data_IF_056964557130
#
_entry.id   IF_056964557130
#
_cell.length_a   1.000
_cell.length_b   1.000
_cell.length_c   1.000
_cell.angle_alpha   90.00
_cell.angle_beta   90.00
_cell.angle_gamma   90.00
#
_symmetry.space_group_name_H-M   'P 1'
#
loop_
_entity.id
_entity.type
_entity.pdbx_description
1 polymer ?
#
# COMPACT_ATOMS: atom_id res chain seq x y z
N UNK A 1 -21.85 -17.42 -26.76
CA UNK A 1 -20.48 -16.37 -26.29
C UNK A 1 -20.48 -16.60 -24.41
N UNK A 2 -19.71 -17.59 -24.39
CA UNK A 2 -19.65 -18.11 -22.65
C UNK A 2 -18.79 -16.70 -22.70
N UNK A 3 -19.48 -15.75 -20.98
CA UNK A 3 -19.01 -15.08 -20.43
C UNK A 3 -17.78 -15.87 -19.58
N UNK A 4 -16.71 -16.29 -20.00
CA UNK A 4 -16.00 -16.35 -18.61
C UNK A 4 -15.57 -15.71 -17.80
N UNK A 5 -16.37 -16.26 -16.64
CA UNK A 5 -15.71 -15.13 -15.53
C UNK A 5 -14.98 -15.09 -14.94
N UNK A 6 -13.81 -14.44 -15.22
CA UNK A 6 -12.73 -13.90 -14.66
C UNK A 6 -13.03 -13.95 -13.32
N UNK A 7 -12.35 -15.43 -12.64
CA UNK A 7 -12.41 -15.09 -11.14
C UNK A 7 -11.48 -14.02 -10.51
N UNK A 8 -11.35 -12.71 -10.63
CA UNK A 8 -10.53 -11.45 -10.05
C UNK A 8 -10.71 -11.74 -8.65
N UNK A 9 -10.01 -12.92 -7.95
CA UNK A 9 -9.76 -12.31 -6.96
C UNK A 9 -8.54 -11.74 -6.48
N UNK A 10 -8.69 -10.71 -5.62
CA UNK A 10 -7.72 -9.77 -5.31
C UNK A 10 -6.55 -10.72 -5.18
N UNK A 11 -5.62 -9.91 -6.05
CA UNK A 11 -4.02 -10.57 -6.41
C UNK A 11 -3.52 -10.01 -5.13
N UNK A 12 -2.96 -10.84 -4.26
CA UNK A 12 -2.46 -10.58 -2.95
C UNK A 12 -1.10 -9.89 -3.88
N UNK A 13 -0.48 -8.81 -2.73
CA UNK A 13 0.95 -8.03 -2.68
C UNK A 13 1.82 -8.95 -2.48
N UNK A 14 2.65 -9.34 -3.52
CA UNK A 14 3.78 -10.63 -3.76
C UNK A 14 5.00 -10.04 -2.19
N UNK A 15 5.92 -10.71 -2.02
CA UNK A 15 6.89 -11.00 -0.86
C UNK A 15 7.60 -10.01 -1.41
N UNK A 16 8.47 -9.33 -0.29
CA UNK A 16 9.93 -8.38 -0.65
C UNK A 16 10.55 -9.32 -1.47
N UNK A 17 11.38 -8.73 -2.70
CA UNK A 17 12.26 -9.31 -3.09
C UNK A 17 13.46 -8.40 -3.42
N UNK A 18 15.08 -9.31 -3.45
CA UNK A 18 16.53 -8.36 -3.32
C UNK A 18 15.75 -7.55 -4.62
N UNK A 19 16.58 -6.71 -4.25
CA UNK A 19 16.69 -5.65 -5.76
C UNK A 19 17.67 -5.85 -6.72
N UNK A 20 18.51 -6.99 -5.94
CA UNK A 20 19.49 -7.57 -7.02
C UNK A 20 18.89 -8.52 -8.12
N UNK A 21 17.45 -9.05 -7.74
CA UNK A 21 16.86 -10.25 -8.47
C UNK A 21 16.43 -8.98 -10.04
N UNK A 22 16.00 -7.81 -9.61
CA UNK A 22 15.21 -6.94 -10.59
C UNK A 22 16.32 -7.08 -11.70
N UNK A 23 17.56 -6.44 -12.01
CA UNK A 23 17.96 -6.27 -13.68
C UNK A 23 17.89 -7.36 -14.05
N UNK A 24 17.82 -8.79 -13.88
CA UNK A 24 17.86 -9.75 -14.78
C UNK A 24 16.10 -9.93 -15.28
N UNK A 25 14.99 -9.06 -14.64
CA UNK A 25 13.93 -9.00 -15.31
C UNK A 25 13.43 -8.31 -16.42
N UNK A 26 14.49 -7.36 -16.94
CA UNK A 26 14.73 -6.45 -18.28
C UNK A 26 15.49 -7.33 -19.07
N UNK A 27 15.23 -7.01 -20.33
CA UNK A 27 15.89 -8.10 -21.76
C UNK A 27 16.80 -6.38 -22.00
N UNK A 28 16.37 -5.70 -22.10
CA UNK A 28 16.47 -3.68 -22.34
C UNK A 28 18.10 -3.83 -21.38
N UNK A 29 19.17 -3.41 -21.86
CA UNK A 29 20.40 -3.18 -21.47
C UNK A 29 20.07 -1.23 -20.40
N UNK A 30 19.64 -0.68 -20.88
CA UNK A 30 19.40 0.82 -20.27
C UNK A 30 18.60 0.03 -19.02
N UNK A 31 17.59 -0.25 -19.30
CA UNK A 31 16.53 -0.84 -17.90
C UNK A 31 17.49 -1.17 -16.69
N UNK A 32 18.42 -2.63 -17.47
CA UNK A 32 19.32 -3.32 -16.58
C UNK A 32 20.12 -2.00 -15.90
N UNK A 33 20.95 -1.21 -16.39
CA UNK A 33 21.73 -0.11 -16.00
C UNK A 33 20.96 0.93 -15.01
N UNK A 34 19.84 0.97 -15.15
CA UNK A 34 18.55 1.47 -14.42
C UNK A 34 18.44 1.13 -12.96
N UNK A 35 18.06 -0.23 -13.43
CA UNK A 35 18.08 -0.96 -12.30
C UNK A 35 19.06 -1.34 -10.90
N UNK A 36 20.18 -1.03 -11.74
CA UNK A 36 21.50 -1.58 -11.04
C UNK A 36 21.97 -0.03 -10.18
N UNK A 37 21.58 1.14 -10.73
CA UNK A 37 21.58 2.30 -10.30
C UNK A 37 20.87 2.51 -8.68
N UNK A 38 19.65 1.84 -8.59
CA UNK A 38 18.77 1.48 -7.48
C UNK A 38 19.72 1.35 -6.94
N UNK A 39 20.21 -0.18 -6.77
CA UNK A 39 21.00 -0.81 -5.43
C UNK A 39 21.96 -0.01 -5.08
N UNK A 40 22.20 1.43 -5.32
CA UNK A 40 23.05 1.89 -4.31
C UNK A 40 22.37 2.31 -2.81
N UNK A 41 20.80 2.71 -3.39
CA UNK A 41 20.10 3.25 -1.98
C UNK A 41 18.76 2.50 -1.28
N UNK A 42 18.61 1.33 -2.30
CA UNK A 42 17.42 0.68 -2.07
C UNK A 42 17.87 -1.04 -2.65
N UNK A 43 17.11 -1.47 -1.30
CA UNK A 43 17.97 -3.32 -0.94
C UNK A 43 17.18 -4.14 -1.20
N UNK A 44 15.43 -3.93 -1.38
CA UNK A 44 14.17 -4.81 -1.84
C UNK A 44 13.14 -4.04 -2.26
N UNK A 45 12.16 -4.35 -2.87
CA UNK A 45 11.30 -4.02 -3.57
C UNK A 45 9.73 -4.91 -3.26
N UNK A 46 8.71 -4.76 -3.97
CA UNK A 46 7.63 -5.38 -3.70
C UNK A 46 6.44 -5.36 -4.89
N UNK A 47 6.45 -6.28 -5.81
CA UNK A 47 5.84 -6.15 -6.89
C UNK A 47 4.27 -6.23 -6.57
N UNK A 48 3.78 -5.29 -7.24
CA UNK A 48 2.32 -4.83 -6.72
C UNK A 48 1.63 -5.26 -8.11
N UNK A 49 0.60 -6.20 -8.19
CA UNK A 49 -0.33 -6.17 -9.29
C UNK A 49 -0.41 -5.34 -10.24
N UNK A 50 -0.95 -5.15 -11.57
CA UNK A 50 -0.90 -4.01 -12.87
C UNK A 50 -2.50 -4.43 -13.21
N UNK A 51 -3.39 -4.18 -11.94
CA UNK A 51 -4.62 -3.90 -12.20
C UNK A 51 -5.28 -2.43 -12.02
N UNK A 52 -5.06 -1.61 -12.30
CA UNK A 52 -5.16 -0.12 -12.40
C UNK A 52 -5.19 0.28 -10.99
N UNK A 53 -4.94 -0.84 -10.00
CA UNK A 53 -4.99 -0.34 -8.69
C UNK A 53 -4.03 0.12 -7.98
N UNK A 54 -2.47 -0.51 -8.47
CA UNK A 54 -0.75 -0.71 -8.22
C UNK A 54 -0.16 0.30 -7.25
N UNK A 55 -0.71 2.02 -7.79
CA UNK A 55 -0.83 3.13 -7.17
C UNK A 55 -1.02 2.85 -5.37
N UNK A 56 -2.06 2.84 -5.35
CA UNK A 56 -2.84 2.88 -4.22
C UNK A 56 -2.54 1.45 -3.01
N UNK A 57 -2.56 0.45 -3.89
CA UNK A 57 -2.11 -0.77 -3.46
C UNK A 57 -0.96 -0.49 -3.17
N UNK A 58 -0.31 -0.07 -3.35
CA UNK A 58 1.50 0.54 -3.00
C UNK A 58 1.60 1.20 -2.09
N UNK A 59 0.83 2.20 -1.96
CA UNK A 59 0.77 3.18 -1.28
C UNK A 59 0.53 2.70 0.56
N UNK A 60 -0.93 2.23 0.12
CA UNK A 60 -1.23 1.61 1.60
C UNK A 60 -0.53 0.35 2.39
N UNK A 61 -0.01 -0.15 1.31
CA UNK A 61 0.84 -1.63 2.13
C UNK A 61 2.19 -0.29 2.52
N UNK A 62 2.83 0.50 1.89
CA UNK A 62 3.59 0.87 2.06
C UNK A 62 3.69 1.89 3.68
N UNK A 63 3.19 1.90 3.33
CA UNK A 63 2.19 2.95 4.66
C UNK A 63 2.04 2.07 6.00
N UNK A 64 1.06 1.10 5.80
CA UNK A 64 1.53 0.76 6.54
C UNK A 64 2.30 -0.18 7.81
N UNK A 65 3.41 -0.90 6.76
CA UNK A 65 4.60 -1.25 7.06
C UNK A 65 5.36 -0.27 7.87
N UNK A 66 5.44 1.50 7.45
CA UNK A 66 5.57 2.27 8.41
C UNK A 66 5.03 2.33 9.79
N UNK A 67 4.12 2.43 9.93
CA UNK A 67 2.91 2.37 11.01
C UNK A 67 4.11 1.56 12.49
N UNK A 68 3.75 0.58 12.01
CA UNK A 68 4.77 -0.43 12.57
C UNK A 68 5.88 -0.02 13.24
N UNK A 69 6.30 0.92 12.53
CA UNK A 69 8.42 1.18 12.52
C UNK A 69 8.08 2.59 13.51
N UNK A 70 7.52 3.34 13.07
CA UNK A 70 7.34 5.28 13.77
C UNK A 70 7.13 5.29 15.19
N UNK A 71 7.00 6.64 15.63
CA UNK A 71 7.08 6.99 16.44
C UNK A 71 5.26 6.74 17.40
N UNK A 72 4.85 6.82 18.50
CA UNK A 72 3.51 6.34 18.53
C UNK A 72 2.86 8.10 18.35
N UNK A 73 3.52 9.23 18.41
CA UNK A 73 3.28 10.36 18.02
C UNK A 73 2.89 10.70 16.55
N UNK A 74 3.95 9.98 16.03
CA UNK A 74 3.25 9.79 14.68
C UNK A 74 2.26 9.23 13.83
N UNK A 75 1.93 8.43 14.62
CA UNK A 75 0.82 7.34 14.25
C UNK A 75 -0.43 8.27 14.59
N UNK A 76 -0.56 8.84 15.80
CA UNK A 76 -1.72 10.32 16.27
C UNK A 76 -1.95 11.46 15.32
N UNK A 77 -0.70 11.75 14.87
CA UNK A 77 -0.57 12.53 13.49
C UNK A 77 -1.22 12.20 12.50
N UNK A 78 -0.88 10.84 12.18
CA UNK A 78 -1.64 9.86 11.24
C UNK A 78 -3.18 9.85 11.47
N UNK A 79 -3.59 9.46 12.11
CA UNK A 79 -4.63 9.13 12.49
C UNK A 79 -5.76 10.63 12.13
N UNK A 80 -5.16 11.73 12.76
CA UNK A 80 -5.44 12.76 13.28
C UNK A 80 -5.78 13.48 11.66
N UNK A 81 -5.15 13.12 10.64
CA UNK A 81 -5.48 13.72 9.70
C UNK A 81 -6.92 12.94 8.59
N UNK A 82 -7.28 11.84 8.94
CA UNK A 82 -8.27 10.83 8.10
C UNK A 82 -9.18 11.93 8.71
N UNK A 83 -9.43 12.29 9.71
CA UNK A 83 -10.94 12.64 10.33
C UNK A 83 -11.16 14.06 9.51
N UNK A 84 -10.30 15.29 9.34
CA UNK A 84 -10.40 16.42 8.18
C UNK A 84 -10.64 15.97 6.75
N UNK A 85 -9.95 15.04 6.46
CA UNK A 85 -9.73 14.38 4.54
C UNK A 85 -11.69 13.49 5.09
N UNK A 86 -12.10 13.11 5.58
CA UNK A 86 -13.13 12.48 5.42
C UNK A 86 -14.02 13.52 5.82
N UNK A 87 -14.25 14.58 6.94
CA UNK A 87 -15.03 15.53 6.50
C UNK A 87 -15.03 16.24 5.28
N UNK A 88 -13.89 16.64 4.58
CA UNK A 88 -13.72 17.30 3.35
C UNK A 88 -14.62 16.43 2.05
N UNK A 89 -14.12 15.08 2.38
CA UNK A 89 -14.87 13.61 1.84
C UNK A 89 -16.41 14.19 1.45
N UNK A 90 -16.79 14.05 3.07
CA UNK A 90 -18.64 14.54 3.12
C UNK A 90 -19.30 15.32 2.22
N UNK A 91 -18.12 16.46 2.14
CA UNK A 91 -18.75 17.34 1.87
C UNK A 91 -18.70 17.69 0.08
N UNK A 92 -18.00 16.42 -0.26
CA UNK A 92 -18.39 16.09 -2.18
C UNK A 92 -19.27 15.81 -2.68
N UNK A 93 -20.45 15.52 -1.54
CA UNK A 93 -21.91 14.82 -1.74
C UNK A 93 -22.18 13.85 -2.90
N UNK A 94 -20.99 12.85 -2.80
CA UNK A 94 -20.73 12.13 -4.27
C UNK A 94 -21.99 10.92 -4.05
N UNK A 95 -22.74 10.34 -5.20
CA UNK A 95 -23.30 9.52 -4.93
C UNK A 95 -22.42 7.95 -4.45
N UNK A 96 -23.65 7.39 -3.65
CA UNK A 96 -22.88 6.07 -2.46
C UNK A 96 -22.76 6.51 -1.22
N UNK A 97 -22.64 5.52 -0.22
CA UNK A 97 -22.69 5.51 1.14
C UNK A 97 -20.98 5.12 1.16
N UNK A 98 -20.04 5.72 1.44
CA UNK A 98 -18.77 4.89 1.94
C UNK A 98 -18.12 5.16 3.19
N UNK A 99 -18.87 5.26 4.64
CA UNK A 99 -18.76 5.26 5.87
C UNK A 99 -18.42 3.94 6.04
N UNK A 100 -18.87 2.95 5.71
CA UNK A 100 -18.17 1.30 5.72
C UNK A 100 -16.78 1.27 5.33
N UNK A 101 -16.19 1.89 4.40
CA UNK A 101 -15.01 1.66 4.00
C UNK A 101 -14.07 2.44 4.80
N UNK A 102 -14.70 3.76 5.06
CA UNK A 102 -13.83 4.96 6.24
C UNK A 102 -13.62 3.91 7.63
N UNK A 103 -14.80 3.64 8.25
CA UNK A 103 -14.71 2.81 9.59
C UNK A 103 -13.99 1.69 9.00
N UNK A 104 -14.19 1.07 7.94
CA UNK A 104 -13.06 -0.29 7.96
C UNK A 104 -11.31 -0.21 7.95
N UNK A 105 -11.05 1.03 7.19
CA UNK A 105 -9.54 1.31 7.77
C UNK A 105 -9.20 2.38 8.66
N UNK A 106 -9.92 3.41 9.34
CA UNK A 106 -10.18 3.27 10.67
C UNK A 106 -9.62 2.31 11.51
N UNK A 107 -10.78 1.41 11.38
CA UNK A 107 -10.62 0.41 12.60
C UNK A 107 -9.10 -0.61 12.19
N UNK A 108 -8.25 -0.60 11.33
CA UNK A 108 -7.46 -1.44 10.48
C UNK A 108 -6.18 -0.66 11.15
N UNK A 109 -6.13 0.30 10.93
CA UNK A 109 -5.05 1.24 11.42
C UNK A 109 -4.92 1.23 13.19
N UNK A 110 -6.53 1.41 13.94
CA UNK A 110 -6.34 0.96 15.25
C UNK A 110 -6.13 -0.24 15.65
N UNK A 111 -5.96 -1.11 14.81
CA UNK A 111 -5.98 -2.65 15.06
C UNK A 111 -4.13 -2.96 15.21
N UNK A 112 -3.64 -2.24 14.14
CA UNK A 112 -2.31 -2.22 13.74
C UNK A 112 -1.58 -1.14 14.74
N UNK A 113 -2.02 -0.44 15.30
CA UNK A 113 -1.27 0.42 16.26
C UNK A 113 -1.03 -0.35 17.86
N UNK A 114 -2.53 -1.32 17.77
CA UNK A 114 -2.69 -2.02 19.35
C UNK A 114 -1.79 -3.44 19.20
N UNK A 115 -1.60 -3.88 18.20
CA UNK A 115 -0.56 -5.02 18.20
C UNK A 115 0.72 -4.76 18.15
N UNK A 116 1.16 -3.60 17.89
CA UNK A 116 2.60 -2.49 17.31
C UNK A 116 2.87 -2.96 19.43
N UNK A 117 2.08 -2.52 20.41
CA UNK A 117 2.19 -2.10 21.76
C UNK A 117 1.95 -3.15 22.33
N UNK A 118 1.50 -4.80 21.74
CA UNK A 118 1.69 -5.93 22.65
C UNK A 118 2.73 -6.59 22.11
N UNK A 119 3.58 -6.16 20.75
CA UNK A 119 4.89 -7.03 20.58
C UNK A 119 6.16 -5.77 21.28
N UNK A 120 5.88 -4.70 21.83
CA UNK A 120 6.81 -3.76 22.52
C UNK A 120 7.19 -3.75 23.92
#
# INVERSE_FOLDING_TARGET
MVLQTSQNGCRKILQKEPLSSLPHEFENEIMKDKAKKLLANYSEYRKVPGDGSCFYRSFIYSYLEQLVKVSHEEELRLLGALEPMWEKFQRLHLPGSYSDLHDAFVGFILECMEQKQKLS
#
